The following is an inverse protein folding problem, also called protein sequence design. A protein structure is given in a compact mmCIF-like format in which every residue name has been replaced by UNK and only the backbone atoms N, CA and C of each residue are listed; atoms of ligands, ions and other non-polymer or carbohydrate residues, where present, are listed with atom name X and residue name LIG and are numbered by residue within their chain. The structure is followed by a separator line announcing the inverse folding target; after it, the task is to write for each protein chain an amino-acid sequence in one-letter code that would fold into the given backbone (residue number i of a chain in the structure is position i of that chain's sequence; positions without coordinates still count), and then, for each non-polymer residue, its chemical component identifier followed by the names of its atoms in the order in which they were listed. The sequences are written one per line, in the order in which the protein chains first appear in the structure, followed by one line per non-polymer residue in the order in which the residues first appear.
data_IF_039296241705
#
_entry.id   IF_039296241705
#
_cell.length_a   1.000
_cell.length_b   1.000
_cell.length_c   1.000
_cell.angle_alpha   90.00
_cell.angle_beta   90.00
_cell.angle_gamma   90.00
#
_symmetry.space_group_name_H-M   'P 1'
#
loop_
_entity.id
_entity.type
_entity.pdbx_description
1 polymer ?
#
# COMPACT_ATOMS: atom_id res chain seq x y z
N UNK A 1 6.05 13.08 28.27
CA UNK A 1 6.53 11.70 28.50
C UNK A 1 6.22 10.62 27.72
N UNK A 2 6.28 10.31 27.00
CA UNK A 2 7.76 10.25 26.07
C UNK A 2 7.73 11.07 24.83
N UNK A 3 8.42 11.59 24.45
CA UNK A 3 9.09 11.90 22.68
C UNK A 3 9.40 11.12 22.38
N UNK A 4 8.56 10.05 21.83
CA UNK A 4 8.65 8.98 20.64
C UNK A 4 9.79 9.09 19.71
N UNK A 5 11.00 8.58 20.44
CA UNK A 5 11.89 9.21 19.04
C UNK A 5 11.52 7.88 17.58
N UNK A 6 10.61 8.67 16.51
CA UNK A 6 10.95 8.02 15.86
C UNK A 6 11.90 7.46 14.72
N UNK A 7 11.90 6.35 15.57
CA UNK A 7 13.18 5.81 14.90
C UNK A 7 12.23 5.05 13.47
N UNK A 8 13.04 5.42 12.27
CA UNK A 8 12.63 4.76 11.18
C UNK A 8 12.38 3.01 11.46
N UNK A 9 11.67 2.60 11.31
CA UNK A 9 11.39 1.32 11.58
C UNK A 9 11.51 0.13 10.20
N UNK A 10 11.28 1.11 9.33
CA UNK A 10 11.52 0.46 8.33
C UNK A 10 12.81 -0.33 7.61
N UNK A 11 12.68 -1.91 7.12
CA UNK A 11 14.01 -2.66 6.79
C UNK A 11 13.43 -2.88 5.55
N UNK A 12 14.58 -2.74 4.55
CA UNK A 12 14.65 -3.28 3.23
C UNK A 12 15.65 -4.58 3.05
N UNK A 13 15.26 -5.11 2.50
CA UNK A 13 16.41 -6.24 2.54
C UNK A 13 16.24 -6.64 0.87
N UNK A 14 17.27 -7.07 -0.27
CA UNK A 14 17.03 -7.34 -1.30
C UNK A 14 17.23 -8.80 -1.34
N UNK A 15 16.34 -9.57 -1.26
CA UNK A 15 15.96 -11.24 -0.86
C UNK A 15 16.43 -11.83 -2.23
N UNK A 16 15.82 -11.85 -3.72
CA UNK A 16 17.02 -11.96 -4.92
C UNK A 16 16.55 -11.05 -6.26
N UNK A 17 17.58 -11.40 -6.71
CA UNK A 17 17.26 -10.60 -8.26
C UNK A 17 17.66 -11.73 -9.02
N UNK A 18 16.88 -11.36 -10.59
CA UNK A 18 16.81 -12.39 -11.30
C UNK A 18 16.69 -11.65 -12.58
N UNK A 19 17.45 -12.52 -13.63
CA UNK A 19 17.79 -12.18 -15.19
C UNK A 19 16.00 -11.97 -15.49
N UNK A 20 15.56 -10.95 -16.21
CA UNK A 20 14.66 -10.85 -17.40
C UNK A 20 15.03 -11.23 -18.52
N UNK A 21 14.71 -12.15 -19.50
CA UNK A 21 15.18 -12.09 -21.30
C UNK A 21 14.23 -10.97 -22.01
N UNK A 22 12.63 -10.88 -21.65
CA UNK A 22 11.85 -10.25 -22.45
C UNK A 22 10.65 -9.19 -21.79
N UNK A 23 10.27 -8.21 -22.50
CA UNK A 23 10.77 -7.37 -23.81
C UNK A 23 11.77 -7.24 -24.04
N UNK A 24 12.75 -6.51 -22.71
CA UNK A 24 14.44 -6.55 -23.09
C UNK A 24 15.05 -7.34 -21.94
N UNK A 25 16.50 -7.67 -22.38
CA UNK A 25 17.44 -7.84 -21.06
C UNK A 25 17.60 -7.54 -20.14
N UNK A 26 16.70 -7.54 -18.57
CA UNK A 26 17.21 -6.84 -17.48
C UNK A 26 17.53 -7.88 -16.47
N UNK A 27 17.96 -6.80 -15.06
CA UNK A 27 17.65 -7.82 -13.49
C UNK A 27 16.45 -6.60 -13.31
N UNK A 28 15.96 -7.93 -12.50
CA UNK A 28 14.81 -7.59 -11.44
C UNK A 28 14.80 -7.66 -10.09
N UNK A 29 14.93 -6.58 -8.72
CA UNK A 29 14.94 -7.06 -7.88
C UNK A 29 14.18 -6.99 -7.17
N UNK A 30 13.73 -8.07 -6.04
CA UNK A 30 12.88 -8.44 -5.01
C UNK A 30 13.18 -7.91 -3.91
N UNK A 31 12.64 -6.52 -3.30
CA UNK A 31 12.97 -6.13 -2.35
C UNK A 31 11.92 -6.45 -1.16
N UNK A 32 12.26 -6.67 0.07
CA UNK A 32 11.29 -7.31 0.90
C UNK A 32 11.40 -5.64 2.01
N UNK A 33 10.00 -5.46 2.41
CA UNK A 33 9.79 -4.63 3.43
C UNK A 33 9.12 -4.34 4.65
N UNK A 34 9.60 -4.27 5.46
CA UNK A 34 9.42 -5.05 6.74
C UNK A 34 9.46 -3.90 8.13
N UNK A 35 9.43 -4.27 9.02
CA UNK A 35 9.00 -3.54 10.52
C UNK A 35 9.86 -4.47 11.52
N UNK A 36 11.01 -4.28 11.97
CA UNK A 36 11.53 -5.00 12.79
C UNK A 36 11.28 -4.60 14.74
N UNK A 37 9.95 -3.65 14.44
CA UNK A 37 10.24 -2.65 15.61
C UNK A 37 8.39 -2.37 15.96
N UNK A 38 7.78 -2.60 16.83
CA UNK A 38 7.75 -2.62 18.66
C UNK A 38 7.24 -4.46 18.24
N UNK A 39 6.68 -4.71 17.31
CA UNK A 39 6.90 -6.64 17.27
C UNK A 39 7.70 -6.74 15.97
N UNK A 40 7.82 -7.84 15.76
CA UNK A 40 8.64 -8.12 14.43
C UNK A 40 7.06 -8.42 13.55
N UNK A 41 7.49 -7.86 12.40
CA UNK A 41 6.73 -8.18 11.21
C UNK A 41 6.28 -9.58 10.98
N UNK A 42 5.01 -10.14 10.73
CA UNK A 42 4.76 -11.73 10.38
C UNK A 42 4.46 -11.37 9.20
N UNK A 43 4.20 -10.52 8.29
CA UNK A 43 3.63 -9.67 7.07
C UNK A 43 4.48 -8.94 6.16
N UNK A 44 5.78 -9.36 5.91
CA UNK A 44 6.46 -8.35 5.64
C UNK A 44 5.86 -8.46 3.91
N UNK A 45 6.10 -7.22 3.20
CA UNK A 45 5.74 -6.76 1.79
C UNK A 45 6.81 -7.06 0.76
N UNK A 46 6.13 -7.08 -0.53
CA UNK A 46 7.48 -6.97 -1.29
C UNK A 46 7.03 -6.40 -2.90
N UNK A 47 8.12 -5.87 -3.23
CA UNK A 47 8.12 -5.07 -4.65
C UNK A 47 9.39 -5.54 -5.59
N UNK A 48 8.96 -5.03 -6.83
CA UNK A 48 10.14 -5.52 -7.85
C UNK A 48 10.11 -4.53 -8.62
N UNK A 49 11.53 -4.43 -8.71
CA UNK A 49 12.29 -3.03 -8.91
C UNK A 49 13.86 -3.28 -9.83
N UNK A 50 13.90 -3.28 -11.09
CA UNK A 50 14.85 -2.85 -12.05
C UNK A 50 15.39 -1.45 -11.91
N UNK A 51 16.97 -1.52 -11.86
CA UNK A 51 18.28 -0.62 -11.84
C UNK A 51 17.21 0.85 -12.29
N UNK A 52 16.32 1.25 -13.73
CA UNK A 52 16.46 2.22 -13.85
C UNK A 52 15.29 2.33 -12.75
N UNK A 53 14.57 2.11 -12.15
CA UNK A 53 13.09 2.58 -11.66
C UNK A 53 13.85 2.95 -10.28
N UNK A 54 15.14 2.37 -10.06
CA UNK A 54 15.77 2.82 -8.63
C UNK A 54 16.64 4.38 -8.85
N UNK A 55 16.82 4.21 -10.13
CA UNK A 55 17.38 5.30 -11.05
C UNK A 55 16.86 6.64 -10.96
N UNK A 56 15.45 6.45 -11.52
CA UNK A 56 14.01 7.26 -11.48
C UNK A 56 13.95 7.79 -10.14
N UNK A 57 13.57 6.94 -9.25
CA UNK A 57 13.38 7.45 -7.68
C UNK A 57 14.84 8.30 -7.14
N UNK A 58 15.74 8.14 -7.54
CA UNK A 58 16.81 8.71 -7.16
C UNK A 58 16.90 10.20 -7.22
N UNK A 59 16.70 10.35 -8.87
CA UNK A 59 16.83 11.75 -9.64
C UNK A 59 15.78 12.66 -9.16
N UNK A 60 14.60 12.17 -9.17
CA UNK A 60 13.15 12.64 -8.62
C UNK A 60 13.38 13.65 -7.05
N UNK A 61 13.96 12.35 -6.20
CA UNK A 61 14.27 13.26 -5.27
C UNK A 61 15.32 14.03 -4.95
N UNK A 62 16.56 13.92 -5.87
CA UNK A 62 17.58 14.99 -6.09
C UNK A 62 16.20 16.34 -6.45
N UNK A 63 15.89 16.25 -7.40
CA UNK A 63 15.05 17.46 -7.69
C UNK A 63 14.17 17.82 -6.70
N UNK A 64 13.15 16.94 -5.91
CA UNK A 64 12.51 17.52 -4.60
C UNK A 64 13.02 17.79 -3.52
N UNK A 65 14.11 16.94 -3.32
CA UNK A 65 14.76 17.33 -2.21
C UNK A 65 16.43 17.38 -1.55
N UNK A 66 16.52 18.42 -3.06
CA UNK A 66 18.41 18.52 -3.36
C UNK A 66 19.17 18.73 -2.24
N UNK A 67 19.11 19.19 -1.32
CA UNK A 67 19.64 19.22 0.44
C UNK A 67 19.69 18.16 1.32
N UNK A 68 18.96 17.32 1.33
CA UNK A 68 18.83 15.80 1.73
C UNK A 68 19.56 15.17 1.09
N UNK A 69 19.39 14.89 -0.70
CA UNK A 69 20.14 14.24 -1.62
C UNK A 69 21.53 14.46 -1.69
N UNK A 70 21.84 15.86 -1.08
CA UNK A 70 23.45 15.61 -1.52
C UNK A 70 23.88 15.01 -0.77
N UNK A 71 24.03 14.19 0.54
CA UNK A 71 24.79 13.45 0.93
C UNK A 71 24.75 12.04 0.95
N UNK A 72 23.53 12.04 -0.06
CA UNK A 72 23.28 10.86 -0.51
C UNK A 72 23.87 9.85 -1.51
N UNK A 73 24.96 8.97 -1.47
CA UNK A 73 25.37 8.37 -3.03
C UNK A 73 24.11 7.10 -2.89
N UNK A 74 24.38 7.11 -5.03
CA UNK A 74 23.48 6.09 -5.68
C UNK A 74 24.36 5.15 -6.44
N UNK A 75 24.35 3.77 -6.72
CA UNK A 75 25.16 3.07 -7.52
C UNK A 75 25.01 3.66 -9.19
N UNK A 76 26.05 3.51 -9.41
CA UNK A 76 26.64 4.38 -11.07
C UNK A 76 26.11 3.53 -11.86
N UNK A 77 25.28 3.88 -13.42
CA UNK A 77 25.32 3.03 -14.34
C UNK A 77 26.93 2.51 -14.66
N UNK A 78 26.33 1.11 -14.96
CA UNK A 78 27.59 0.20 -15.63
C UNK A 78 27.62 0.00 -17.25
N UNK A 79 28.31 0.58 -17.85
CA UNK A 79 28.46 0.46 -19.29
C UNK A 79 28.58 -1.20 -19.66
N UNK A 80 29.27 -1.98 -19.11
CA UNK A 80 29.57 -3.51 -19.30
C UNK A 80 29.60 -4.42 -18.04
N UNK A 81 29.28 -5.41 -18.37
CA UNK A 81 28.86 -6.75 -16.56
C UNK A 81 28.28 -6.48 -15.59
N UNK A 82 26.80 -5.83 -16.66
CA UNK A 82 25.66 -5.44 -15.82
C UNK A 82 24.94 -6.30 -15.54
N UNK A 83 25.39 -7.83 -15.61
CA UNK A 83 24.29 -9.09 -15.64
C UNK A 83 25.15 -10.02 -14.81
N UNK A 84 26.57 -9.74 -14.16
CA UNK A 84 27.91 -10.51 -13.04
C UNK A 84 27.05 -10.47 -12.09
N UNK A 85 27.28 -11.40 -11.29
CA UNK A 85 26.57 -11.61 -9.99
C UNK A 85 27.48 -10.54 -8.88
N UNK A 86 28.82 -9.84 -9.61
CA UNK A 86 29.38 -9.21 -8.48
C UNK A 86 28.73 -7.88 -8.69
N UNK A 87 28.20 -7.94 -9.98
CA UNK A 87 27.46 -6.39 -9.90
C UNK A 87 26.32 -6.54 -9.41
N UNK A 88 25.29 -7.42 -9.41
CA UNK A 88 23.85 -7.70 -8.93
C UNK A 88 24.40 -7.74 -7.47
N UNK A 89 24.96 -8.11 -6.62
CA UNK A 89 25.20 -7.99 -5.56
C UNK A 89 25.64 -7.02 -4.80
N UNK A 90 26.48 -5.85 -5.70
CA UNK A 90 26.81 -5.09 -5.31
C UNK A 90 25.76 -3.91 -5.52
N UNK A 91 25.11 -4.01 -6.16
CA UNK A 91 23.66 -3.44 -6.46
C UNK A 91 22.80 -3.88 -5.60
N UNK A 92 22.27 -4.89 -5.17
CA UNK A 92 21.57 -5.05 -4.25
C UNK A 92 21.90 -4.19 -2.66
N UNK A 93 23.19 -4.36 -2.39
CA UNK A 93 23.31 -3.95 -0.95
C UNK A 93 23.66 -2.08 -1.19
N UNK A 94 23.51 -2.08 -2.05
CA UNK A 94 23.41 -0.22 -2.42
C UNK A 94 22.43 0.37 -2.62
N UNK A 95 21.05 -0.54 -2.95
CA UNK A 95 19.64 -0.23 -3.24
C UNK A 95 19.04 -0.43 -1.78
N UNK A 96 19.78 -1.58 -0.74
CA UNK A 96 18.98 -1.14 0.47
C UNK A 96 19.17 -0.21 1.19
N UNK A 97 20.91 0.11 1.24
CA UNK A 97 21.52 1.09 1.86
C UNK A 97 20.95 2.51 1.48
N UNK A 98 20.41 2.68 0.12
CA UNK A 98 19.73 3.71 -0.34
C UNK A 98 18.44 3.84 0.34
N UNK A 99 17.70 2.79 -0.02
CA UNK A 99 15.98 2.78 0.83
C UNK A 99 16.03 3.17 2.38
N UNK A 100 17.15 2.53 3.22
CA UNK A 100 17.31 2.22 4.40
C UNK A 100 17.60 4.55 4.66
N UNK A 101 18.90 4.79 3.85
CA UNK A 101 19.32 6.18 3.93
C UNK A 101 18.14 7.53 4.26
N UNK A 102 17.24 6.69 2.55
CA UNK A 102 16.01 8.19 2.23
C UNK A 102 14.77 8.15 3.29
N UNK A 103 14.68 7.06 3.79
CA UNK A 103 13.72 6.67 4.75
C UNK A 103 13.99 7.21 6.30
N UNK A 104 14.54 7.13 6.44
CA UNK A 104 15.45 7.86 7.54
C UNK A 104 15.15 9.31 7.76
N UNK A 105 14.29 9.97 6.83
CA UNK A 105 14.59 11.19 6.88
C UNK A 105 12.72 11.34 6.29
N UNK A 106 11.77 12.21 7.31
CA UNK A 106 10.54 11.66 7.37
C UNK A 106 9.64 12.60 6.22
N UNK A 107 10.23 13.73 5.53
CA UNK A 107 9.96 14.26 4.65
C UNK A 107 10.00 12.84 2.69
N UNK A 108 11.17 12.62 2.95
CA UNK A 108 11.49 11.86 1.66
C UNK A 108 10.39 10.54 2.28
N UNK A 109 10.07 9.82 3.61
CA UNK A 109 9.22 8.89 3.91
C UNK A 109 7.87 9.29 3.40
N UNK A 110 7.56 10.50 3.43
CA UNK A 110 6.14 10.49 3.20
C UNK A 110 5.82 11.17 2.28
N UNK A 111 6.81 11.76 1.05
CA UNK A 111 6.59 12.12 -0.32
C UNK A 111 6.11 10.85 -1.09
N UNK A 112 5.19 11.36 -2.03
CA UNK A 112 4.76 11.04 -3.22
C UNK A 112 5.36 9.95 -4.11
N UNK A 113 6.59 10.60 -3.93
CA UNK A 113 7.64 10.27 -5.05
C UNK A 113 8.17 8.54 -4.52
N UNK A 114 8.49 8.96 -3.13
CA UNK A 114 8.65 7.46 -2.61
C UNK A 114 7.31 6.29 -2.53
N UNK A 115 6.27 6.82 -1.83
CA UNK A 115 4.91 5.97 -2.01
C UNK A 115 4.88 5.22 -3.02
N UNK A 116 5.19 6.26 -4.21
CA UNK A 116 4.73 5.44 -5.50
C UNK A 116 5.22 4.73 -6.22
N UNK A 117 6.76 4.73 -5.63
CA UNK A 117 7.92 3.60 -6.04
C UNK A 117 7.82 2.36 -5.22
N UNK A 118 7.33 2.81 -4.10
CA UNK A 118 6.71 1.65 -3.53
C UNK A 118 5.66 0.68 -3.63
N UNK A 119 4.57 1.16 -4.13
CA UNK A 119 3.17 0.28 -4.44
C UNK A 119 2.85 0.80 -6.44
N UNK A 120 2.94 1.89 -6.73
CA UNK A 120 2.44 2.23 -8.14
C UNK A 120 2.13 1.12 -8.86
N UNK A 121 3.64 0.30 -9.38
CA UNK A 121 3.26 -0.62 -10.05
C UNK A 121 2.08 -1.59 -9.67
N UNK A 122 2.24 -2.02 -8.42
CA UNK A 122 1.44 -3.16 -8.01
C UNK A 122 0.19 -3.00 -7.68
N UNK A 123 -0.33 -1.66 -7.46
CA UNK A 123 -0.93 -0.91 -7.59
C UNK A 123 -1.84 -1.17 -8.83
N UNK A 124 -1.44 -0.13 -9.97
CA UNK A 124 -1.72 -0.63 -11.65
C UNK A 124 -2.31 -2.01 -11.85
N UNK A 125 -1.58 -2.60 -11.62
CA UNK A 125 -1.99 -4.37 -12.20
C UNK A 125 -2.91 -4.39 -10.89
N UNK A 126 -3.37 -4.62 -9.95
CA UNK A 126 -4.59 -4.54 -9.48
C UNK A 126 -5.56 -3.93 -9.70
N UNK A 127 -5.99 -2.63 -10.25
CA UNK A 127 -6.61 -1.89 -11.08
C UNK A 127 -7.37 -2.65 -12.31
N UNK A 128 -5.93 -3.02 -13.10
CA UNK A 128 -6.25 -3.89 -14.29
C UNK A 128 -6.76 -4.96 -14.09
N UNK A 129 -6.33 -5.95 -13.05
CA UNK A 129 -7.48 -7.10 -12.96
C UNK A 129 -8.78 -6.86 -12.37
N UNK A 130 -8.74 -6.10 -11.71
CA UNK A 130 -10.37 -5.36 -10.90
C UNK A 130 -11.18 -4.97 -12.58
N UNK A 131 -10.68 -4.34 -13.43
CA UNK A 131 -11.43 -3.85 -14.51
C UNK A 131 -11.64 -5.55 -15.14
N UNK A 132 -11.03 -6.46 -14.90
CA UNK A 132 -11.15 -7.56 -15.75
C UNK A 132 -11.85 -8.52 -15.04
N UNK A 133 -12.55 -8.32 -13.93
CA UNK A 133 -12.74 -8.56 -12.96
C UNK A 133 -12.19 -9.91 -12.25
N UNK A 134 -10.92 -10.19 -11.81
CA UNK A 134 -10.01 -11.33 -11.85
C UNK A 134 -9.23 -10.78 -10.66
N UNK A 135 -10.48 -11.22 -9.67
CA UNK A 135 -10.40 -10.19 -7.92
C UNK A 135 -9.83 -11.27 -7.30
N UNK A 136 -9.54 -12.55 -8.06
CA UNK A 136 -8.62 -13.28 -7.09
C UNK A 136 -6.84 -13.26 -7.38
N UNK A 137 -6.40 -12.45 -8.52
CA UNK A 137 -5.72 -12.18 -8.97
C UNK A 137 -5.55 -10.88 -7.81
N UNK A 138 -6.37 -9.70 -8.09
CA UNK A 138 -5.96 -8.42 -7.81
C UNK A 138 -5.83 -8.53 -5.82
N UNK A 139 -6.82 -9.14 -5.30
CA UNK A 139 -6.54 -9.10 -3.56
C UNK A 139 -5.12 -9.41 -3.27
N UNK A 140 -4.26 -10.32 -3.39
CA UNK A 140 -2.94 -10.48 -3.31
C UNK A 140 -2.10 -9.10 -3.24
N UNK A 141 -2.29 -8.16 -4.71
CA UNK A 141 -1.39 -7.13 -4.85
C UNK A 141 -1.87 -5.74 -3.79
N UNK A 142 -3.36 -5.72 -3.72
CA UNK A 142 -4.01 -5.26 -2.68
C UNK A 142 -3.93 -5.00 -1.51
N UNK A 143 -3.64 -6.23 -0.85
CA UNK A 143 -3.49 -6.62 0.61
C UNK A 143 -1.63 -6.01 0.65
N UNK A 144 -0.96 -6.44 -0.38
CA UNK A 144 0.08 -5.61 -0.45
C UNK A 144 1.04 -4.46 -0.36
N UNK A 145 -0.10 -3.64 -0.80
CA UNK A 145 -0.19 -2.15 -1.11
C UNK A 145 -0.97 -1.72 0.09
N UNK A 146 -1.89 -2.45 0.91
CA UNK A 146 -2.25 -1.75 2.10
C UNK A 146 -1.55 -2.42 2.84
N UNK A 147 -0.44 -3.16 3.12
CA UNK A 147 0.01 -3.35 4.44
C UNK A 147 1.53 -2.30 4.27
N UNK A 148 1.96 -2.00 3.04
CA UNK A 148 2.88 -1.28 3.07
C UNK A 148 2.72 0.42 3.08
N UNK A 149 1.43 0.83 2.55
CA UNK A 149 1.27 1.99 2.95
C UNK A 149 0.93 2.07 4.85
N UNK A 150 0.07 0.91 5.22
CA UNK A 150 -0.13 1.30 6.49
C UNK A 150 1.62 1.45 7.55
N UNK A 151 2.24 0.53 6.77
CA UNK A 151 3.85 0.67 7.34
C UNK A 151 4.41 1.89 7.41
N UNK A 152 3.83 2.66 6.26
CA UNK A 152 4.52 4.42 6.18
C UNK A 152 3.91 5.12 7.30
N UNK A 153 2.53 5.09 6.97
CA UNK A 153 1.26 6.12 7.26
C UNK A 153 0.25 5.49 8.53
N UNK A 154 0.04 6.37 9.54
CA UNK A 154 -0.67 6.07 10.30
C UNK A 154 -1.92 5.45 9.82
N UNK A 155 -2.64 4.26 10.69
CA UNK A 155 -3.92 3.68 10.00
C UNK A 155 -5.25 4.14 9.49
N UNK A 156 -5.56 5.81 10.40
CA UNK A 156 -6.48 6.49 9.71
C UNK A 156 -5.80 7.98 8.94
N UNK A 157 -5.02 7.70 8.25
CA UNK A 157 -4.15 8.09 6.67
C UNK A 157 -5.31 7.99 6.03
N UNK A 158 -5.91 8.89 5.37
CA UNK A 158 -6.59 8.91 4.39
C UNK A 158 -6.12 7.70 3.05
N UNK A 159 -4.84 7.98 2.25
CA UNK A 159 -4.45 6.27 1.61
C UNK A 159 -4.95 5.00 2.37
N UNK A 160 -4.42 4.89 3.74
CA UNK A 160 -4.28 3.79 4.21
C UNK A 160 -5.93 3.42 4.54
N UNK A 161 -7.17 4.29 4.87
CA UNK A 161 -8.24 3.89 4.73
C UNK A 161 -8.65 3.77 3.67
N UNK A 162 -8.83 4.61 2.24
CA UNK A 162 -8.75 4.26 0.99
C UNK A 162 -8.25 2.66 0.56
N UNK A 163 -6.79 2.74 0.91
CA UNK A 163 -6.73 0.99 0.27
C UNK A 163 -6.97 0.09 1.16
N UNK A 164 -7.42 0.10 2.37
CA UNK A 164 -8.35 -0.84 3.28
C UNK A 164 -9.51 -1.02 2.53
N UNK A 165 -10.56 0.03 2.43
CA UNK A 165 -11.91 0.00 1.51
C UNK A 165 -11.81 -0.68 0.39
N UNK A 166 -10.63 -0.49 -0.38
CA UNK A 166 -10.35 -1.14 -1.98
C UNK A 166 -10.30 -2.41 -1.59
N UNK A 167 -9.72 -3.11 -0.83
CA UNK A 167 -8.76 -4.67 -0.35
C UNK A 167 -10.37 -5.90 0.13
N UNK A 168 -10.98 -4.31 1.43
CA UNK A 168 -12.38 -5.35 1.73
C UNK A 168 -13.47 -5.37 0.88
N UNK A 169 -13.87 -4.56 -0.52
CA UNK A 169 -14.77 -4.66 -1.56
C UNK A 169 -14.11 -5.79 -2.52
N UNK A 170 -12.52 -5.68 -2.84
CA UNK A 170 -12.12 -7.04 -3.59
C UNK A 170 -12.48 -8.22 -2.97
N UNK A 171 -11.67 -8.07 -1.52
CA UNK A 171 -12.21 -9.73 -0.77
C UNK A 171 -13.53 -10.26 -1.00
N UNK A 172 -14.46 -9.11 -0.83
CA UNK A 172 -15.72 -9.38 -0.37
C UNK A 172 -16.35 -9.88 -2.24
N UNK A 173 -15.71 -9.22 -3.05
CA UNK A 173 -16.23 -9.42 -5.11
C UNK A 173 -15.49 -10.64 -5.28
N UNK A 174 -14.64 -11.34 -4.34
CA UNK A 174 -13.63 -12.06 -4.47
C UNK A 174 -14.04 -13.84 -3.48
N UNK A 175 -15.15 -13.23 -3.17
CA UNK A 175 -15.46 -14.24 -1.31
C UNK A 175 -14.08 -15.02 -0.80
N UNK A 176 -13.57 -13.95 -0.66
CA UNK A 176 -12.16 -14.12 -0.13
C UNK A 176 -12.47 -14.39 1.44
N UNK A 177 -11.98 -15.31 2.23
CA UNK A 177 -12.23 -15.54 3.67
C UNK A 177 -11.67 -14.47 4.65
N UNK A 178 -10.92 -13.64 4.07
CA UNK A 178 -10.15 -12.67 4.56
C UNK A 178 -11.06 -11.74 4.47
N UNK A 179 -11.82 -11.41 3.93
CA UNK A 179 -13.32 -10.16 3.56
C UNK A 179 -13.56 -9.63 4.96
N UNK A 180 -13.91 -10.76 6.20
CA UNK A 180 -14.64 -10.02 7.29
C UNK A 180 -13.50 -9.62 8.21
N UNK A 181 -12.22 -10.22 8.20
CA UNK A 181 -10.87 -9.63 8.72
C UNK A 181 -10.55 -8.40 8.75
N UNK A 182 -10.90 -8.17 7.04
CA UNK A 182 -10.61 -6.55 6.83
C UNK A 182 -11.47 -5.65 7.59
N UNK A 183 -12.73 -6.04 7.23
CA UNK A 183 -13.38 -5.56 7.41
C UNK A 183 -13.95 -5.02 8.69
N UNK A 184 -13.51 -6.10 9.75
CA UNK A 184 -13.86 -5.55 11.11
C UNK A 184 -12.35 -4.24 11.41
N UNK A 185 -11.20 -4.21 10.78
CA UNK A 185 -9.97 -3.74 10.69
C UNK A 185 -10.68 -2.31 10.64
N UNK A 186 -11.13 -2.29 8.97
CA UNK A 186 -11.72 -0.81 8.51
C UNK A 186 -13.02 -0.28 9.34
N UNK A 187 -13.70 -1.15 9.95
CA UNK A 187 -14.70 -0.39 10.75
C UNK A 187 -14.30 -0.04 12.05
N UNK A 188 -12.99 -0.26 12.87
CA UNK A 188 -12.84 -0.05 13.82
C UNK A 188 -11.96 1.40 13.52
N UNK A 189 -11.36 1.40 12.16
CA UNK A 189 -10.22 2.61 12.47
C UNK A 189 -11.45 3.60 11.83
N UNK A 190 -12.74 3.67 11.40
CA UNK A 190 -13.58 4.72 11.49
C UNK A 190 -14.26 5.09 12.46
N UNK A 191 -14.02 4.75 13.61
CA UNK A 191 -14.56 4.77 14.64
C UNK A 191 -14.41 6.24 15.35
N UNK A 192 -13.38 6.55 14.80
CA UNK A 192 -12.54 7.82 15.35
C UNK A 192 -12.65 9.13 14.06
N UNK A 193 -12.60 8.76 12.63
CA UNK A 193 -12.99 9.35 11.79
C UNK A 193 -14.06 10.68 11.56
N UNK A 194 -13.82 11.85 11.71
CA UNK A 194 -14.43 12.54 11.51
C UNK A 194 -14.62 13.72 9.75
N UNK A 195 -13.42 13.70 9.41
CA UNK A 195 -13.00 14.19 8.00
C UNK A 195 -14.17 13.54 7.21
N UNK A 196 -14.66 14.49 6.47
CA UNK A 196 -16.20 14.36 5.49
C UNK A 196 -15.35 13.74 4.05
N UNK A 197 -14.28 14.03 3.65
CA UNK A 197 -14.08 13.25 2.16
C UNK A 197 -13.47 12.08 2.86
N UNK A 198 -13.83 11.61 3.99
CA UNK A 198 -13.28 9.97 4.52
C UNK A 198 -14.62 9.67 4.93
N UNK A 199 -15.61 9.98 5.05
CA UNK A 199 -16.87 9.21 5.91
C UNK A 199 -17.40 8.86 4.86
N UNK A 200 -17.25 9.92 3.37
CA UNK A 200 -17.82 9.52 1.96
C UNK A 200 -17.66 8.07 1.73
N UNK A 201 -16.84 6.71 2.26
CA UNK A 201 -16.66 5.54 2.22
C UNK A 201 -17.32 4.52 2.86
N UNK A 202 -17.71 5.59 4.66
CA UNK A 202 -18.02 4.64 5.35
C UNK A 202 -19.31 4.25 5.15
N UNK A 203 -20.62 4.65 4.89
CA UNK A 203 -21.63 4.18 4.18
C UNK A 203 -21.78 2.71 3.45
N UNK A 204 -20.86 3.58 2.45
CA UNK A 204 -20.62 2.12 1.68
C UNK A 204 -20.51 0.70 2.59
N UNK A 205 -19.07 1.11 3.27
CA UNK A 205 -18.63 0.05 4.12
C UNK A 205 -19.63 -0.78 5.35
N UNK A 206 -20.39 0.43 5.63
CA UNK A 206 -21.08 -0.50 6.74
C UNK A 206 -22.05 -1.61 5.57
N UNK A 207 -22.61 -0.70 4.83
CA UNK A 207 -23.45 -1.63 3.85
C UNK A 207 -22.86 -2.97 3.52
N UNK A 208 -21.63 -3.18 2.74
CA UNK A 208 -21.12 -3.99 2.32
C UNK A 208 -20.80 -5.10 3.64
N UNK A 209 -20.00 -4.34 4.92
CA UNK A 209 -20.14 -5.30 5.92
C UNK A 209 -21.70 -6.03 6.53
N UNK A 210 -22.79 -4.94 6.24
CA UNK A 210 -24.24 -5.97 6.80
C UNK A 210 -24.45 -7.02 5.59
N UNK A 211 -23.76 -7.09 4.47
CA UNK A 211 -23.97 -8.16 3.73
C UNK A 211 -22.81 -9.17 4.17
N UNK A 212 -21.48 -8.85 4.40
CA UNK A 212 -20.54 -10.01 4.91
C UNK A 212 -21.49 -10.70 6.15
N UNK A 213 -21.80 -10.28 7.37
CA UNK A 213 -22.14 -10.78 8.00
C UNK A 213 -23.56 -11.39 8.18
N UNK A 214 -24.47 -10.76 7.51
CA UNK A 214 -25.18 -11.69 6.78
C UNK A 214 -25.03 -13.12 6.52
N UNK A 215 -24.38 -13.35 5.35
CA UNK A 215 -23.36 -14.58 5.13
C UNK A 215 -22.91 -15.41 5.52
N UNK A 216 -21.93 -15.06 7.03
CA UNK A 216 -21.26 -15.35 7.86
C UNK A 216 -22.20 -15.95 8.97
N UNK A 217 -23.59 -15.44 9.29
CA UNK A 217 -24.58 -15.73 10.00
C UNK A 217 -23.89 -14.59 11.65
N UNK A 218 -23.36 -14.03 11.48
CA UNK A 218 -22.89 -13.25 12.60
C UNK A 218 -23.69 -12.13 12.81
N UNK A 219 -24.03 -11.64 14.20
CA UNK A 219 -24.68 -10.22 14.66
C UNK A 219 -24.26 -9.15 13.76
N UNK A 220 -25.06 -8.47 13.19
CA UNK A 220 -25.43 -7.01 12.25
C UNK A 220 -25.70 -6.16 12.92
N UNK A 221 -26.56 -6.37 14.20
CA UNK A 221 -27.24 -5.12 14.69
C UNK A 221 -26.36 -4.11 14.57
N UNK A 222 -25.32 -4.28 15.40
CA UNK A 222 -24.85 -2.99 15.77
C UNK A 222 -24.61 -1.73 14.43
N UNK A 223 -24.24 -2.51 13.02
CA UNK A 223 -24.14 -2.12 11.90
C UNK A 223 -25.48 -1.23 11.78
N UNK A 224 -26.41 -2.10 11.70
CA UNK A 224 -28.04 -1.61 11.11
C UNK A 224 -28.14 -0.80 12.08
N UNK A 225 -27.89 -0.40 13.42
CA UNK A 225 -28.07 1.20 13.66
C UNK A 225 -27.97 1.95 13.92
N UNK A 226 -26.07 1.43 13.96
CA UNK A 226 -25.17 2.74 12.81
C UNK A 226 -25.39 3.25 11.85
N UNK A 227 -25.94 2.23 10.36
CA UNK A 227 -26.66 2.83 9.61
C UNK A 227 -27.75 3.93 9.83
N UNK A 228 -28.91 3.41 10.18
CA UNK A 228 -29.74 3.85 10.91
C UNK A 228 -29.74 4.93 11.50
N UNK A 229 -28.72 5.65 12.32
CA UNK A 229 -28.09 6.60 13.30
C UNK A 229 -27.78 7.48 12.24
N UNK A 230 -26.87 6.88 10.88
CA UNK A 230 -26.63 8.01 10.19
C UNK A 230 -27.83 8.75 8.86
N UNK A 231 -28.61 8.01 8.39
CA UNK A 231 -29.60 8.27 7.86
C UNK A 231 -30.66 9.40 8.88
N UNK A 232 -30.50 8.96 9.86
CA UNK A 232 -31.48 9.88 10.72
C UNK A 232 -30.43 11.40 10.61
N UNK A 233 -29.10 11.44 10.63
CA UNK A 233 -28.38 12.40 10.48
C UNK A 233 -28.30 13.02 8.85
N UNK A 234 -29.14 12.49 8.06
CA UNK A 234 -29.25 13.37 6.69
C UNK A 234 -28.25 12.31 5.88
N UNK A 235 -27.66 11.62 5.95
CA UNK A 235 -26.44 10.78 4.85
C UNK A 235 -27.13 9.91 4.31
N UNK A 236 -26.97 10.01 2.86
CA UNK A 236 -27.74 8.73 1.86
C UNK A 236 -27.17 7.52 2.08
N UNK A 237 -27.89 6.94 2.70
CA UNK A 237 -28.11 5.11 2.60
C UNK A 237 -29.19 4.42 1.88
N UNK A 238 -28.55 3.03 1.62
CA UNK A 238 -29.19 2.43 0.03
C UNK A 238 -28.73 3.12 -0.83
N UNK A 239 -27.82 3.33 -1.51
CA UNK A 239 -27.45 3.91 -2.66
C UNK A 239 -27.36 2.95 -3.62
N UNK A 240 -27.14 3.13 -4.78
CA UNK A 240 -26.95 1.67 -5.89
C UNK A 240 -25.37 2.06 -6.44
N UNK A 241 -24.65 2.85 -5.60
CA UNK A 241 -23.33 2.90 -6.25
C UNK A 241 -22.24 1.83 -4.59
N UNK A 242 -22.06 0.67 -4.92
CA UNK A 242 -21.28 0.02 -4.41
C UNK A 242 -19.55 0.50 -3.63
N UNK A 243 -19.11 -0.14 -2.52
CA UNK A 243 -18.09 0.95 -1.78
C UNK A 243 -16.65 0.60 -2.70
N UNK A 244 -16.78 -0.56 -3.76
CA UNK A 244 -16.06 -1.00 -5.03
C UNK A 244 -16.21 0.45 -6.51
N UNK A 245 -17.42 0.78 -6.59
CA UNK A 245 -17.54 1.42 -7.72
C UNK A 245 -16.80 2.98 -6.66
N UNK A 246 -17.21 3.65 -5.62
CA UNK A 246 -17.01 4.51 -4.72
C UNK A 246 -15.49 4.73 -4.92
N UNK A 247 -14.34 3.80 -4.65
CA UNK A 247 -13.08 3.31 -4.08
C UNK A 247 -12.30 3.36 -5.23
N UNK A 248 -12.92 2.88 -6.93
CA UNK A 248 -12.28 2.88 -7.74
C UNK A 248 -12.45 4.14 -8.72
N UNK A 249 -13.31 5.23 -8.47
CA UNK A 249 -14.14 6.68 -8.85
C UNK A 249 -12.92 7.60 -8.70
N UNK A 250 -12.16 7.31 -7.36
CA UNK A 250 -11.58 8.41 -6.53
C UNK A 250 -10.00 8.31 -7.41
N UNK A 251 -9.93 6.83 -7.97
CA UNK A 251 -8.83 7.04 -8.38
C UNK A 251 -8.63 7.92 -9.94
N UNK A 252 -8.14 9.25 -9.59
CA UNK A 252 -7.79 10.11 -10.94
C UNK A 252 -6.39 9.30 -11.69
N UNK A 253 -6.73 9.09 -12.83
CA UNK A 253 -5.82 8.49 -13.78
C UNK A 253 -4.28 9.40 -14.00
#
# INVERSE_FOLDING_TARGET
MDVSNFCNDLKFEVVSARTIDFPKKHVTYRVEVRKDYPELDTQPNYIERRYTEFLDLYKSLCIEFPTIMSSISFPKKALMGNFTQEMISSRSASFQSFLKLITENEQIKNSNTLINFLQDKEQQEAYNYIIDKKYDQAVPLLENCFRMINKIQTDRHPEVLRSLCLLVACCEANKDPQAEYFAEIALHRYEAVSDVDLLKYYVPLLELCVHLYWSSGRDKTFIEERLSRLKRCGMKVGGNCTLLDMVLADKVF
#
